data_IF_681066005983
#
_entry.id   IF_681066005983
#
_cell.length_a   1.000
_cell.length_b   1.000
_cell.length_c   1.000
_cell.angle_alpha   90.00
_cell.angle_beta   90.00
_cell.angle_gamma   90.00
#
_symmetry.space_group_name_H-M   'P 1'
#
loop_
_entity.id
_entity.type
_entity.pdbx_description
1 polymer ?
#
# COMPACT_ATOMS: atom_id res chain seq x y z
N UNK A 1 -19.21 4.93 -16.45
CA UNK A 1 -19.01 5.60 -15.76
C UNK A 1 -18.11 6.83 -15.73
N UNK A 2 -18.78 7.67 -15.91
CA UNK A 2 -17.86 9.39 -16.39
C UNK A 2 -17.07 9.17 -14.53
N UNK A 3 -15.62 9.04 -14.87
CA UNK A 3 -14.94 9.82 -13.76
C UNK A 3 -15.27 11.09 -13.34
N UNK A 4 -15.77 11.29 -12.42
CA UNK A 4 -15.74 13.05 -11.91
C UNK A 4 -14.30 13.84 -12.53
N UNK A 5 -14.63 14.62 -13.02
CA UNK A 5 -13.84 15.87 -13.77
C UNK A 5 -13.18 16.39 -13.04
N UNK A 6 -12.97 16.39 -11.16
CA UNK A 6 -12.15 16.56 -9.82
C UNK A 6 -11.01 16.00 -10.67
N UNK A 7 -10.62 14.13 -10.23
CA UNK A 7 -10.02 14.17 -10.41
C UNK A 7 -9.07 14.10 -11.60
N UNK A 8 -9.74 14.83 -12.66
CA UNK A 8 -8.68 14.54 -13.95
C UNK A 8 -8.41 15.89 -14.33
N UNK A 9 -8.23 16.99 -13.47
CA UNK A 9 -7.84 18.28 -13.79
C UNK A 9 -6.67 18.43 -14.54
N UNK A 10 -5.86 17.42 -14.15
CA UNK A 10 -4.12 17.42 -14.67
C UNK A 10 -3.82 16.35 -14.88
N UNK A 11 -4.82 15.45 -15.77
CA UNK A 11 -4.54 14.07 -16.14
C UNK A 11 -5.12 13.34 -17.48
N UNK A 12 -4.55 14.41 -18.32
CA UNK A 12 -4.92 14.03 -20.04
C UNK A 12 -4.55 12.80 -21.08
N UNK A 13 -5.28 12.24 -21.53
CA UNK A 13 -4.61 11.17 -22.52
C UNK A 13 -4.79 10.01 -21.82
N UNK A 14 -4.91 9.59 -20.71
CA UNK A 14 -4.99 8.13 -19.79
C UNK A 14 -5.78 7.34 -18.84
N UNK A 15 -7.21 8.28 -19.72
CA UNK A 15 -8.04 8.04 -18.87
C UNK A 15 -8.98 6.60 -19.03
N UNK A 16 -8.47 6.12 -20.04
CA UNK A 16 -9.06 4.40 -20.28
C UNK A 16 -7.74 3.77 -19.60
N UNK A 17 -6.50 4.44 -19.25
CA UNK A 17 -5.85 3.27 -18.71
C UNK A 17 -6.22 3.05 -17.19
N UNK A 18 -6.85 3.98 -16.84
CA UNK A 18 -6.88 4.07 -15.39
C UNK A 18 -8.11 3.74 -15.19
N UNK A 19 -9.43 3.82 -16.06
CA UNK A 19 -10.47 2.88 -16.17
C UNK A 19 -10.23 1.30 -16.30
N UNK A 20 -9.47 1.13 -16.83
CA UNK A 20 -8.74 -0.20 -16.92
C UNK A 20 -8.39 -0.98 -15.70
N UNK A 21 -7.79 -0.14 -14.99
CA UNK A 21 -6.92 0.00 -13.58
C UNK A 21 -8.15 -0.59 -12.98
N UNK A 22 -9.10 0.63 -12.73
CA UNK A 22 -9.92 0.95 -11.50
C UNK A 22 -10.90 -0.64 -11.90
N UNK A 23 -11.59 -1.04 -12.76
CA UNK A 23 -11.99 -2.40 -13.24
C UNK A 23 -11.19 -3.60 -12.62
N UNK A 24 -10.37 -3.63 -12.94
CA UNK A 24 -9.01 -4.83 -12.54
C UNK A 24 -9.13 -4.49 -10.75
N UNK A 25 -9.41 -3.69 -10.10
CA UNK A 25 -9.15 -3.39 -8.78
C UNK A 25 -10.56 -4.00 -8.62
N UNK A 26 -12.06 -3.47 -9.22
CA UNK A 26 -13.22 -3.86 -8.62
C UNK A 26 -13.20 -5.57 -8.94
N UNK A 27 -12.52 -6.41 -9.80
CA UNK A 27 -12.31 -7.72 -9.87
C UNK A 27 -11.77 -8.31 -8.59
N UNK A 28 -11.23 -7.58 -7.23
CA UNK A 28 -10.22 -8.08 -6.38
C UNK A 28 -11.31 -8.26 -5.02
N UNK A 29 -12.61 -7.51 -5.47
CA UNK A 29 -13.40 -8.13 -4.62
C UNK A 29 -14.09 -9.52 -4.72
N UNK A 30 -14.34 -9.62 -5.86
CA UNK A 30 -14.41 -11.80 -6.79
C UNK A 30 -13.25 -12.89 -5.64
N UNK A 31 -12.21 -12.04 -5.64
CA UNK A 31 -10.97 -13.12 -5.38
C UNK A 31 -10.34 -13.12 -6.39
N UNK A 32 -9.88 -12.33 -7.61
CA UNK A 32 -9.18 -12.16 -8.72
C UNK A 32 -7.83 -11.52 -8.06
N UNK A 33 -7.03 -12.38 -8.70
CA UNK A 33 -5.80 -12.31 -8.24
C UNK A 33 -4.58 -11.52 -9.17
N UNK A 34 -5.51 -10.77 -9.79
CA UNK A 34 -4.43 -10.02 -11.30
C UNK A 34 -3.62 -9.42 -10.89
N UNK A 35 -2.20 -9.05 -11.26
CA UNK A 35 -1.42 -8.17 -11.27
C UNK A 35 -0.93 -7.87 -12.83
N UNK A 36 -0.76 -6.06 -12.76
CA UNK A 36 -0.61 -5.42 -13.62
C UNK A 36 0.84 -4.76 -13.61
N UNK A 37 1.53 -4.91 -14.76
CA UNK A 37 3.20 -4.14 -14.74
C UNK A 37 2.86 -3.09 -15.56
N UNK A 38 3.33 -1.63 -15.13
CA UNK A 38 2.93 -0.60 -15.88
C UNK A 38 4.69 -0.45 -16.17
N UNK A 39 4.75 -0.05 -17.66
CA UNK A 39 6.33 -0.11 -17.79
C UNK A 39 6.49 1.11 -18.97
N UNK A 40 7.40 1.70 -19.00
CA UNK A 40 7.75 2.53 -19.81
C UNK A 40 8.62 3.85 -19.30
N UNK A 41 9.13 4.91 -20.40
CA UNK A 41 9.91 5.76 -20.36
C UNK A 41 9.85 6.36 -18.50
N UNK A 42 10.90 7.21 -18.21
CA UNK A 42 10.86 8.60 -16.90
C UNK A 42 10.05 9.53 -17.65
N UNK A 43 9.01 9.85 -16.85
CA UNK A 43 8.26 11.24 -17.15
C UNK A 43 6.89 11.03 -17.95
N UNK A 44 6.56 9.55 -18.31
CA UNK A 44 5.38 9.28 -18.74
C UNK A 44 4.29 9.37 -18.13
N UNK A 45 4.37 9.76 -16.75
CA UNK A 45 3.58 10.03 -15.58
C UNK A 45 2.83 8.55 -14.92
N UNK A 46 3.61 7.83 -15.11
CA UNK A 46 3.55 6.57 -13.86
C UNK A 46 2.87 6.53 -12.98
N UNK A 47 3.71 7.07 -11.89
CA UNK A 47 3.61 7.69 -10.53
C UNK A 47 2.18 8.66 -10.68
N UNK A 48 1.75 9.44 -11.50
CA UNK A 48 0.42 10.21 -11.50
C UNK A 48 -0.40 9.12 -11.29
N UNK A 49 -0.79 8.38 -12.52
CA UNK A 49 -1.93 7.52 -12.58
C UNK A 49 -2.16 6.23 -11.56
N UNK A 50 -1.07 5.82 -10.55
CA UNK A 50 -1.21 5.31 -9.40
C UNK A 50 -1.40 5.96 -8.56
N UNK A 51 -0.96 7.20 -8.09
CA UNK A 51 -1.73 8.54 -7.04
C UNK A 51 -2.96 8.79 -7.54
N UNK A 52 -3.39 8.76 -8.80
CA UNK A 52 -4.95 8.86 -8.96
C UNK A 52 -5.58 7.48 -8.44
N UNK A 53 -5.20 6.28 -8.69
CA UNK A 53 -5.61 4.91 -8.78
C UNK A 53 -6.06 5.39 -7.52
N UNK A 54 -4.63 5.17 -6.72
CA UNK A 54 -5.08 5.33 -4.89
C UNK A 54 -6.05 5.96 -4.50
N UNK A 55 -5.76 6.95 -4.91
CA UNK A 55 -7.50 8.16 -4.54
C UNK A 55 -8.71 8.12 -4.99
N UNK A 56 -9.17 6.96 -5.94
CA UNK A 56 -10.03 6.35 -6.68
C UNK A 56 -10.95 5.61 -5.46
N UNK A 57 -9.42 4.52 -5.59
CA UNK A 57 -9.74 3.62 -4.30
C UNK A 57 -10.44 3.26 -3.45
N UNK A 58 -9.61 4.29 -2.65
CA UNK A 58 -10.00 4.93 -1.31
C UNK A 58 -11.05 5.59 -1.21
N UNK A 59 -11.80 6.22 -2.04
CA UNK A 59 -12.94 7.10 -2.08
C UNK A 59 -14.32 6.25 -2.24
N UNK A 60 -13.61 5.43 -3.38
CA UNK A 60 -14.86 4.72 -4.13
C UNK A 60 -14.87 3.34 -3.84
N UNK A 61 -14.41 2.51 -3.41
CA UNK A 61 -14.28 0.86 -2.94
C UNK A 61 -13.99 0.34 -1.53
N UNK A 62 -14.76 -0.59 -1.39
CA UNK A 62 -14.77 -1.15 0.31
C UNK A 62 -13.31 -2.35 -0.39
N UNK A 63 -12.32 -1.76 -0.79
CA UNK A 63 -10.92 -2.97 -0.71
C UNK A 63 -10.14 -1.71 -0.16
N UNK A 64 -8.61 -2.34 0.56
CA UNK A 64 -7.70 -1.37 0.63
C UNK A 64 -6.84 -0.94 -0.07
N UNK A 65 -6.45 -0.02 -0.67
CA UNK A 65 -5.46 0.91 -1.32
C UNK A 65 -4.19 0.61 -0.73
N UNK A 66 -3.28 0.14 -1.14
CA UNK A 66 -2.06 0.46 -0.39
C UNK A 66 -0.88 0.94 -1.53
N UNK A 67 -0.57 2.33 -1.61
CA UNK A 67 0.41 3.14 -2.48
C UNK A 67 1.44 2.82 -2.16
N UNK A 68 2.65 2.24 -2.14
CA UNK A 68 4.54 2.14 -1.64
C UNK A 68 5.39 2.79 -2.93
N UNK A 69 6.12 3.78 -3.02
CA UNK A 69 6.91 4.38 -3.94
C UNK A 69 8.40 4.00 -3.14
N UNK A 70 9.01 2.76 -3.31
CA UNK A 70 10.48 2.29 -3.09
C UNK A 70 11.55 3.62 -3.02
N UNK A 71 12.03 4.02 -2.01
CA UNK A 71 12.84 5.13 -1.92
C UNK A 71 14.41 4.76 -1.92
N UNK A 72 15.55 5.47 -2.62
CA UNK A 72 16.96 5.42 -2.93
C UNK A 72 17.41 5.24 -1.72
N UNK A 73 16.55 5.85 -0.78
CA UNK A 73 17.39 6.47 0.85
C UNK A 73 17.84 5.21 1.66
N UNK A 74 17.46 3.92 1.24
CA UNK A 74 16.79 2.96 2.01
C UNK A 74 18.50 2.19 2.12
N UNK A 75 19.22 1.62 3.61
CA UNK A 75 20.36 1.34 3.76
C UNK A 75 20.45 0.17 3.67
N UNK A 76 19.57 -0.57 4.17
CA UNK A 76 19.34 -2.20 4.76
C UNK A 76 17.93 -2.44 4.14
N UNK A 77 17.78 -3.78 3.73
CA UNK A 77 16.88 -4.72 3.64
C UNK A 77 15.52 -4.19 4.72
N UNK A 78 16.07 -4.12 6.17
CA UNK A 78 15.16 -3.96 7.26
C UNK A 78 14.69 -2.32 7.48
N UNK A 79 15.30 -1.15 7.18
CA UNK A 79 15.30 -0.14 6.44
C UNK A 79 13.50 -0.08 5.34
N UNK A 80 13.84 -1.05 4.34
CA UNK A 80 12.53 -1.07 3.45
C UNK A 80 11.62 -1.88 3.98
N UNK A 81 12.03 -2.90 4.79
CA UNK A 81 10.87 -3.92 5.90
C UNK A 81 10.29 -2.80 6.53
N UNK A 82 10.83 -2.03 7.35
CA UNK A 82 9.84 -1.44 8.45
C UNK A 82 9.67 -0.28 7.55
N UNK A 83 10.19 0.63 6.35
CA UNK A 83 9.09 1.56 5.73
C UNK A 83 8.01 1.29 5.35
N UNK A 84 8.04 0.09 4.42
CA UNK A 84 6.79 -0.93 3.71
C UNK A 84 5.67 -1.12 5.14
N UNK A 85 6.28 -1.40 5.50
CA UNK A 85 5.28 -2.22 7.13
C UNK A 85 4.58 -1.01 7.47
N UNK A 86 5.15 0.83 8.35
CA UNK A 86 4.67 1.01 8.60
C UNK A 86 3.90 1.61 7.95
N UNK A 87 4.20 1.91 6.21
CA UNK A 87 3.13 2.92 5.25
C UNK A 87 2.26 1.86 4.85
N UNK A 88 1.59 0.53 5.13
CA UNK A 88 0.98 -0.33 4.90
C UNK A 88 -0.34 -0.10 6.00
N UNK A 89 0.67 -0.33 7.11
CA UNK A 89 -0.44 -0.11 8.26
C UNK A 89 -0.92 1.12 8.32
N UNK A 90 -0.59 2.41 8.12
CA UNK A 90 -0.95 4.08 8.26
C UNK A 90 -1.66 3.86 7.24
N UNK A 91 -1.65 3.32 5.96
CA UNK A 91 -2.87 3.67 5.13
C UNK A 91 -3.80 2.68 5.49
N UNK A 92 -3.66 1.57 5.58
CA UNK A 92 -4.65 0.94 6.53
C UNK A 92 -5.76 1.54 7.45
N UNK A 93 -5.01 1.91 8.02
CA UNK A 93 -5.78 2.87 9.26
C UNK A 93 -6.28 4.15 8.60
N UNK A 94 -5.75 4.64 8.05
CA UNK A 94 -6.06 5.88 7.25
C UNK A 94 -7.71 5.55 6.33
N UNK A 95 -7.66 3.96 6.07
CA UNK A 95 -8.94 3.54 5.07
C UNK A 95 -9.86 3.11 5.68
N UNK A 96 -9.59 2.46 7.34
CA UNK A 96 -10.61 2.27 8.05
C UNK A 96 -11.09 3.10 9.07
N UNK A 97 -10.23 4.33 9.13
CA UNK A 97 -11.04 5.54 9.80
C UNK A 97 -11.29 6.39 8.67
N UNK A 98 -11.53 5.98 7.56
CA UNK A 98 -12.15 7.33 6.28
C UNK A 98 -11.72 8.51 6.47
N UNK A 99 -10.27 9.00 7.14
CA UNK A 99 -9.55 9.75 7.21
C UNK A 99 -7.69 9.84 6.43
N UNK A 100 -8.04 11.00 5.54
CA UNK A 100 -6.60 10.47 4.95
C UNK A 100 -5.82 11.55 5.57
N UNK A 101 -6.17 12.39 6.55
CA UNK A 101 -5.36 13.59 7.18
C UNK A 101 -4.25 12.31 8.34
N UNK A 102 -4.98 11.70 8.77
CA UNK A 102 -3.96 10.42 9.18
C UNK A 102 -2.57 9.71 8.78
N UNK A 103 -2.68 10.51 7.25
CA UNK A 103 -1.19 10.09 6.24
C UNK A 103 -0.13 11.21 6.47
N UNK A 104 -0.20 12.09 7.13
CA UNK A 104 0.67 13.50 7.16
C UNK A 104 1.58 13.23 8.44
N UNK A 105 1.16 12.13 9.14
CA UNK A 105 2.64 12.28 10.39
C UNK A 105 3.80 11.21 9.97
N UNK A 106 4.59 10.91 10.77
CA UNK A 106 5.46 10.04 10.84
C UNK A 106 5.42 9.09 11.98
N UNK A 107 5.19 7.75 11.78
CA UNK A 107 4.69 6.97 12.95
C UNK A 107 5.97 6.09 12.67
N UNK A 108 6.11 5.68 14.01
CA UNK A 108 7.08 4.61 15.03
C UNK A 108 5.93 3.25 15.03
N UNK A 109 6.37 2.00 14.70
CA UNK A 109 5.15 0.84 14.81
C UNK A 109 4.93 0.71 15.68
N UNK A 110 5.73 1.45 17.45
CA UNK A 110 4.87 1.76 18.39
C UNK A 110 3.81 2.60 18.16
N UNK A 111 3.76 3.51 17.80
CA UNK A 111 2.94 4.69 17.29
C UNK A 111 1.64 4.39 17.02
N UNK A 112 1.89 3.27 15.91
CA UNK A 112 1.24 2.31 14.55
C UNK A 112 -0.14 1.44 15.96
N UNK A 113 1.14 0.92 17.02
CA UNK A 113 -0.17 0.19 17.69
C UNK A 113 -0.82 0.66 18.62
N UNK A 114 -0.12 1.60 18.91
CA UNK A 114 -1.56 2.68 19.74
C UNK A 114 -2.57 2.69 19.11
N UNK A 115 -2.45 3.57 18.12
CA UNK A 115 -3.24 4.18 17.07
C UNK A 115 -4.23 3.11 16.45
N UNK A 116 -3.82 1.88 16.65
CA UNK A 116 -4.63 0.32 16.02
C UNK A 116 -5.35 0.11 17.11
N UNK A 117 -4.95 0.15 18.81
CA UNK A 117 -6.00 -0.13 19.67
C UNK A 117 -7.23 0.74 19.75
N UNK A 118 -6.89 2.07 19.72
CA UNK A 118 -7.83 3.14 19.44
C UNK A 118 -8.94 3.10 18.61
N UNK A 119 -8.33 2.38 17.37
CA UNK A 119 -9.38 2.52 16.09
C UNK A 119 -9.86 1.08 16.48
N UNK A 120 -9.41 -0.05 17.04
CA UNK A 120 -10.45 -1.64 17.50
C UNK A 120 -9.54 -2.23 16.63
N UNK A 121 -8.74 -2.29 16.05
CA UNK A 121 -7.80 -2.81 14.68
C UNK A 121 -6.81 -3.92 15.17
N UNK A 122 -7.29 -4.66 15.91
CA UNK A 122 -6.41 -5.45 16.81
C UNK A 122 -5.58 -6.52 15.96
N UNK A 123 -5.92 -6.32 14.43
CA UNK A 123 -5.16 -7.58 13.51
C UNK A 123 -3.97 -6.86 13.72
N UNK A 124 -3.72 -4.87 13.25
CA UNK A 124 -2.63 -4.55 13.11
C UNK A 124 -1.66 -5.07 14.76
N UNK A 125 -2.12 -4.81 15.73
CA UNK A 125 -1.31 -4.90 16.41
C UNK A 125 -0.37 -6.68 16.32
N UNK A 126 -1.02 -7.53 16.03
CA UNK A 126 -0.74 -8.83 15.82
C UNK A 126 0.38 -9.48 14.55
N UNK A 127 0.36 -8.01 13.43
CA UNK A 127 0.94 -7.95 12.76
C UNK A 127 1.91 -7.51 12.83
N UNK A 128 2.06 -6.42 13.81
CA UNK A 128 3.46 -5.98 14.47
C UNK A 128 4.29 -7.04 15.49
N UNK A 129 3.27 -7.26 16.47
CA UNK A 129 4.34 -8.33 17.32
C UNK A 129 4.86 -9.13 16.33
N UNK A 130 4.12 -9.60 15.61
CA UNK A 130 5.04 -11.00 14.86
C UNK A 130 6.22 -10.14 14.08
N UNK A 131 5.97 -9.36 13.39
CA UNK A 131 7.11 -8.32 12.72
C UNK A 131 8.34 -8.20 13.73
N UNK A 132 7.99 -7.86 15.02
CA UNK A 132 9.04 -7.92 15.61
C UNK A 132 9.66 -8.73 16.39
N UNK A 133 8.83 -9.81 16.73
CA UNK A 133 9.79 -11.36 17.34
C UNK A 133 10.24 -12.13 16.02
N UNK A 134 10.21 -11.62 14.78
CA UNK A 134 10.73 -11.80 13.44
C UNK A 134 11.99 -10.99 13.27
N UNK A 135 11.98 -9.65 13.60
CA UNK A 135 13.16 -8.88 13.42
C UNK A 135 14.06 -9.47 14.53
N UNK A 136 13.93 -9.48 15.53
CA UNK A 136 14.93 -10.38 16.95
C UNK A 136 15.89 -11.33 16.24
N UNK A 137 15.27 -12.74 15.52
CA UNK A 137 15.84 -13.36 15.14
C UNK A 137 17.05 -13.20 13.91
N UNK A 138 16.81 -11.58 13.37
CA UNK A 138 17.66 -11.26 12.89
C UNK A 138 18.59 -11.93 11.26
N UNK A 139 17.38 -12.47 10.45
CA UNK A 139 17.36 -13.19 9.56
C UNK A 139 16.57 -12.52 8.45
N UNK A 140 17.38 -10.81 7.90
CA UNK A 140 17.08 -10.51 7.23
C UNK A 140 15.84 -10.57 6.13
N UNK A 141 16.05 -11.97 5.33
CA UNK A 141 15.00 -12.03 4.40
C UNK A 141 13.91 -12.58 4.66
N UNK A 142 13.70 -13.18 6.19
CA UNK A 142 12.73 -13.56 6.99
C UNK A 142 11.99 -11.79 7.22
N UNK A 143 12.59 -10.82 7.31
CA UNK A 143 12.39 -9.69 7.81
C UNK A 143 11.28 -9.02 6.30
N UNK A 144 12.36 -9.22 5.53
CA UNK A 144 11.68 -8.33 4.26
C UNK A 144 10.19 -9.26 4.13
N UNK A 145 10.18 -10.69 4.39
CA UNK A 145 9.25 -11.70 3.92
C UNK A 145 8.13 -11.68 4.85
N UNK A 146 8.27 -11.18 5.85
CA UNK A 146 7.31 -11.07 6.56
C UNK A 146 6.25 -9.46 6.38
N UNK A 147 7.39 -8.27 6.69
CA UNK A 147 6.80 -7.16 5.84
C UNK A 147 5.76 -7.03 4.53
N UNK A 148 6.47 -7.55 3.23
CA UNK A 148 5.76 -7.91 2.34
C UNK A 148 4.83 -8.94 2.54
N UNK A 149 4.71 -9.19 3.42
CA UNK A 149 3.54 -10.44 3.44
C UNK A 149 2.26 -9.51 4.10
N UNK A 150 2.57 -8.42 4.59
CA UNK A 150 1.46 -8.11 5.98
C UNK A 150 0.40 -7.37 4.73
N UNK A 151 -0.09 -7.07 3.86
CA UNK A 151 -1.08 -6.87 3.04
C UNK A 151 -2.43 -8.39 3.00
N UNK A 152 -1.55 -9.14 2.59
CA UNK A 152 -2.23 -10.40 2.24
C UNK A 152 -2.84 -11.50 3.87
N UNK A 153 -1.59 -11.50 4.99
CA UNK A 153 -2.55 -11.44 6.31
C UNK A 153 -3.60 -10.36 6.51
N UNK A 154 -3.36 -9.15 6.56
CA UNK A 154 -4.39 -8.57 6.82
C UNK A 154 -5.79 -8.99 5.96
N UNK A 155 -5.48 -9.56 4.73
CA UNK A 155 -6.58 -9.84 4.25
C UNK A 155 -7.03 -11.07 4.54
N UNK A 156 -5.93 -12.42 5.10
CA UNK A 156 -6.93 -13.32 5.88
C UNK A 156 -7.14 -13.56 7.11
N UNK A 157 -6.88 -12.25 8.01
CA UNK A 157 -7.93 -12.18 9.06
C UNK A 157 -9.44 -11.36 9.09
N UNK A 158 -9.03 -10.15 8.04
CA UNK A 158 -10.14 -9.34 8.00
C UNK A 158 -11.25 -9.60 6.78
N UNK A 159 -10.59 -10.67 6.00
CA UNK A 159 -11.87 -10.79 4.51
C UNK A 159 -11.72 -9.59 3.81
N UNK A 160 -11.07 -8.43 3.86
CA UNK A 160 -11.02 -6.99 3.08
C UNK A 160 -9.72 -7.30 2.13
N UNK A 161 -9.79 -7.11 0.68
CA UNK A 161 -9.07 -7.29 0.10
C UNK A 161 -8.31 -5.97 0.06
N UNK A 162 -6.97 -6.43 -0.52
CA UNK A 162 -5.91 -5.17 -0.65
C UNK A 162 -5.75 -4.98 -1.93
N UNK A 163 -5.79 -3.43 -2.08
CA UNK A 163 -4.94 -3.56 -3.70
C UNK A 163 -3.14 -2.81 -3.35
N UNK A 164 -2.00 -3.94 -3.75
CA UNK A 164 -0.98 -3.22 -3.83
C UNK A 164 -0.88 -2.73 -4.92
N UNK A 165 0.21 -1.14 -5.03
CA UNK A 165 0.50 -0.74 -5.96
C UNK A 165 2.03 -0.22 -5.35
N UNK A 166 3.18 -0.65 -6.46
CA UNK A 166 4.45 -0.39 -6.03
C UNK A 166 5.06 0.30 -6.95
N UNK A 167 4.76 1.65 -6.68
CA UNK A 167 5.79 2.27 -7.71
C UNK A 167 7.76 2.38 -7.32
N UNK A 168 7.94 2.79 -8.51
CA UNK A 168 9.63 2.85 -8.71
C UNK A 168 10.32 1.38 -8.07
N UNK A 169 9.64 0.37 -8.51
CA UNK A 169 10.09 -1.15 -8.25
C UNK A 169 11.46 -1.13 -8.46
N UNK A 170 11.88 -0.99 -9.33
CA UNK A 170 13.19 -0.97 -10.22
C UNK A 170 14.54 -0.80 -9.07
N UNK A 171 14.05 0.25 -8.33
CA UNK A 171 15.15 0.52 -7.13
C UNK A 171 15.48 -0.61 -6.37
N UNK A 172 14.30 -1.88 -5.87
CA UNK A 172 14.73 -2.40 -5.24
C UNK A 172 15.96 -3.11 -5.69
N UNK A 173 16.55 -3.46 -6.24
CA UNK A 173 17.80 -3.95 -6.61
C UNK A 173 19.38 -3.14 -6.19
N UNK A 174 19.09 -2.41 -5.28
CA UNK A 174 20.15 -1.42 -4.65
C UNK A 174 20.67 -1.83 -3.20
N UNK A 175 19.65 -2.55 -2.16
CA UNK A 175 19.41 -3.00 -1.24
C UNK A 175 19.60 -4.46 -1.06
N UNK A 176 19.01 -5.05 -1.89
CA UNK A 176 19.15 -6.56 -1.89
C UNK A 176 19.94 -7.35 -2.87
#
# INVERSE_FOLDING_TARGET
MILDRSVSKNFFGRENMLEVLYKTVANAKGGGTESVILSGKRGIGKTKLLENLYNLVFERQDVVPFFYTVRRSFVSSEDFANDYLGSFILQALAFMGKDPAVLSGVYSLEELKEAARVFGACWIADIIYEYIDVRKEGREAKIVLNAISAPYRSYQITGNPVVVMIDDLHKIRKFC
#
